data_IF_686961277788
#
_entry.id   IF_686961277788
#
_cell.length_a   1.000
_cell.length_b   1.000
_cell.length_c   1.000
_cell.angle_alpha   90.00
_cell.angle_beta   90.00
_cell.angle_gamma   90.00
#
_symmetry.space_group_name_H-M   'P 1'
#
loop_
_entity.id
_entity.type
_entity.pdbx_description
1 polymer ?
#
# COMPACT_ATOMS: atom_id res chain seq x y z
N UNK A 1 -15.49 -25.47 14.97
CA UNK A 1 -14.52 -24.43 14.56
C UNK A 1 -14.59 -23.17 15.47
N UNK A 2 -13.85 -22.59 16.50
CA UNK A 2 -13.85 -20.91 16.44
C UNK A 2 -13.34 -20.60 15.49
N UNK A 3 -14.48 -19.02 15.48
CA UNK A 3 -14.51 -18.37 14.75
C UNK A 3 -13.64 -17.17 15.28
N UNK A 4 -12.88 -16.49 14.65
CA UNK A 4 -11.74 -15.52 14.75
C UNK A 4 -12.25 -14.30 14.41
N UNK A 5 -11.66 -13.00 15.00
CA UNK A 5 -11.69 -11.50 14.16
C UNK A 5 -10.64 -11.51 13.19
N UNK A 6 -11.49 -10.29 11.69
CA UNK A 6 -10.51 -9.99 11.18
C UNK A 6 -10.14 -8.63 11.79
N UNK A 7 -8.99 -8.35 11.90
CA UNK A 7 -8.05 -7.34 11.93
C UNK A 7 -8.68 -5.83 11.25
N UNK A 8 -8.71 -6.17 9.62
CA UNK A 8 -9.18 -4.92 8.66
C UNK A 8 -10.47 -4.96 8.93
N UNK A 9 -11.47 -5.89 8.27
CA UNK A 9 -12.93 -5.66 8.30
C UNK A 9 -13.49 -5.91 9.77
N UNK A 10 -13.15 -6.38 10.77
CA UNK A 10 -13.86 -6.49 12.13
C UNK A 10 -14.85 -7.92 11.79
N UNK A 11 -14.97 -8.26 10.66
CA UNK A 11 -15.95 -9.41 10.45
C UNK A 11 -15.47 -10.68 11.44
N UNK A 12 -16.19 -11.57 11.76
CA UNK A 12 -15.43 -13.04 11.80
C UNK A 12 -15.55 -14.08 11.07
N UNK A 13 -14.70 -14.70 10.91
CA UNK A 13 -14.52 -16.47 9.91
C UNK A 13 -13.79 -17.13 10.27
N UNK A 14 -14.02 -18.51 10.18
CA UNK A 14 -13.23 -19.43 10.14
C UNK A 14 -11.92 -19.82 9.87
N UNK A 15 -10.98 -19.89 10.54
CA UNK A 15 -9.71 -19.89 10.32
C UNK A 15 -9.45 -21.15 9.50
N UNK A 16 -8.49 -21.42 8.51
CA UNK A 16 -7.90 -22.40 7.74
C UNK A 16 -6.90 -23.27 8.95
N UNK A 17 -7.26 -24.63 9.00
CA UNK A 17 -6.30 -25.25 10.07
C UNK A 17 -4.90 -25.14 9.78
N UNK A 18 -4.22 -25.16 8.71
CA UNK A 18 -3.37 -25.32 8.13
C UNK A 18 -2.17 -23.75 7.94
N UNK A 19 -2.86 -22.84 8.67
CA UNK A 19 -2.23 -21.66 8.97
C UNK A 19 -2.88 -20.97 10.31
N UNK A 20 -2.34 -21.31 11.34
CA UNK A 20 -2.65 -20.98 12.58
C UNK A 20 -2.89 -19.26 13.13
N UNK A 21 -1.83 -18.66 12.25
CA UNK A 21 -2.04 -17.82 12.62
C UNK A 21 -2.36 -16.38 12.03
N UNK A 22 -3.68 -16.86 11.43
CA UNK A 22 -4.48 -15.81 10.36
C UNK A 22 -5.37 -14.54 11.15
N UNK A 23 -4.75 -13.76 10.65
CA UNK A 23 -4.99 -11.95 11.17
C UNK A 23 -6.33 -11.51 10.11
N UNK A 24 -6.19 -12.32 9.13
CA UNK A 24 -7.55 -11.10 7.80
C UNK A 24 -7.74 -12.78 7.19
N UNK A 25 -9.47 -12.47 7.13
CA UNK A 25 -10.59 -13.23 6.65
C UNK A 25 -9.68 -13.07 5.28
N UNK A 26 -10.61 -14.34 4.46
CA UNK A 26 -10.65 -14.28 2.91
C UNK A 26 -10.61 -12.96 1.74
N UNK A 27 -11.47 -11.91 2.07
CA UNK A 27 -11.76 -10.79 1.51
C UNK A 27 -10.14 -10.21 1.09
N UNK A 28 -10.56 -9.82 0.06
CA UNK A 28 -9.37 -9.14 -1.17
C UNK A 28 -8.97 -7.91 -0.37
N UNK A 29 -9.96 -7.25 -0.02
CA UNK A 29 -9.72 -6.03 0.64
C UNK A 29 -8.98 -6.51 1.72
N UNK A 30 -9.16 -7.20 2.32
CA UNK A 30 -8.61 -7.58 4.07
C UNK A 30 -6.97 -7.72 3.59
N UNK A 31 -6.76 -9.19 2.49
CA UNK A 31 -6.16 -9.30 2.11
C UNK A 31 -5.02 -8.58 1.63
N UNK A 32 -5.64 -7.55 0.81
CA UNK A 32 -4.34 -6.38 0.22
C UNK A 32 -3.98 -5.62 1.36
N UNK A 33 -4.75 -5.37 1.91
CA UNK A 33 -4.16 -4.56 3.36
C UNK A 33 -3.15 -4.94 4.44
N UNK A 34 -3.74 -6.08 4.32
CA UNK A 34 -2.23 -6.79 5.14
C UNK A 34 -1.34 -7.25 4.37
N UNK A 35 -1.50 -7.54 3.16
CA UNK A 35 -0.06 -7.27 2.45
C UNK A 35 0.80 -5.65 2.63
N UNK A 36 -0.07 -4.64 2.31
CA UNK A 36 0.02 -3.70 2.64
C UNK A 36 0.97 -3.23 3.72
N UNK A 37 0.04 -3.85 4.69
CA UNK A 37 1.17 -3.38 5.97
C UNK A 37 2.26 -4.05 6.75
N UNK A 38 2.21 -5.55 5.88
CA UNK A 38 3.43 -6.24 5.91
C UNK A 38 4.32 -4.98 4.91
N UNK A 39 4.69 -5.06 4.40
CA UNK A 39 5.48 -4.21 3.43
C UNK A 39 5.75 -3.24 4.33
N UNK A 40 4.72 -2.09 4.29
CA UNK A 40 5.57 -1.16 4.84
C UNK A 40 6.16 -1.56 6.76
N UNK A 41 5.59 -2.63 7.22
CA UNK A 41 6.85 -2.70 8.05
C UNK A 41 8.31 -3.47 7.72
N UNK A 42 8.39 -4.46 6.79
CA UNK A 42 9.52 -4.77 6.37
C UNK A 42 10.14 -3.32 5.46
N UNK A 43 9.46 -2.40 4.92
CA UNK A 43 10.37 -1.43 4.88
C UNK A 43 10.92 -0.32 5.53
N UNK A 44 10.39 -0.44 6.79
CA UNK A 44 10.75 0.70 7.60
C UNK A 44 11.55 -0.37 8.67
N UNK A 45 11.49 -1.87 8.70
CA UNK A 45 12.55 -2.21 9.89
C UNK A 45 13.84 -2.88 9.07
N UNK A 46 13.65 -3.47 7.62
CA UNK A 46 14.48 -4.25 6.98
C UNK A 46 15.18 -3.22 6.15
N UNK A 47 16.23 -2.86 6.65
CA UNK A 47 17.14 -1.91 5.70
C UNK A 47 17.76 -2.76 3.95
N UNK A 48 18.07 -3.88 4.53
CA UNK A 48 18.52 -4.79 3.02
C UNK A 48 17.03 -4.61 2.54
N UNK A 49 16.19 -5.12 2.58
CA UNK A 49 15.42 -5.47 1.99
C UNK A 49 14.79 -3.73 1.27
N UNK A 50 14.55 -2.90 2.11
CA UNK A 50 14.69 -1.68 1.33
C UNK A 50 15.66 -0.98 -0.26
N UNK A 51 16.69 -1.59 0.60
CA UNK A 51 17.71 -1.23 -0.54
C UNK A 51 17.90 -1.83 -1.65
N UNK A 52 17.30 -3.36 -1.86
CA UNK A 52 17.14 -3.95 -2.71
C UNK A 52 15.62 -3.73 -3.33
N UNK A 53 14.23 -3.52 -2.57
CA UNK A 53 13.68 -2.79 -3.30
C UNK A 53 13.79 -1.89 -4.67
N UNK A 54 14.78 -0.35 -4.37
CA UNK A 54 15.43 0.65 -4.60
C UNK A 54 15.95 -0.06 -5.86
N UNK A 55 16.71 -0.58 -5.48
CA UNK A 55 18.16 -1.64 -6.38
C UNK A 55 17.23 -1.64 -7.70
N UNK A 56 16.36 -2.56 -7.33
CA UNK A 56 14.78 -3.56 -8.52
C UNK A 56 14.40 -2.38 -9.18
N UNK A 57 14.08 -1.34 -8.44
CA UNK A 57 12.83 -0.72 -8.91
C UNK A 57 13.61 0.04 -10.26
N UNK A 58 15.08 0.44 -9.77
CA UNK A 58 16.19 1.44 -10.46
C UNK A 58 16.53 0.38 -11.96
N UNK A 59 16.92 -0.81 -11.97
CA UNK A 59 17.03 -1.50 -12.90
C UNK A 59 16.05 -1.89 -13.79
N UNK A 60 14.72 -2.14 -12.63
CA UNK A 60 13.53 -2.53 -13.98
C UNK A 60 13.35 -1.06 -14.46
N UNK A 61 13.56 0.44 -14.33
CA UNK A 61 13.96 2.06 -14.76
C UNK A 61 14.44 1.87 -15.93
N UNK A 62 15.93 1.28 -15.81
CA UNK A 62 16.94 1.26 -16.42
C UNK A 62 16.50 0.43 -17.96
N UNK A 63 16.31 -0.62 -18.08
CA UNK A 63 15.39 -1.62 -18.89
C UNK A 63 14.74 -1.55 -19.42
N UNK A 64 13.14 -0.45 -18.86
CA UNK A 64 11.94 -0.23 -19.33
C UNK A 64 11.99 1.13 -19.93
N UNK A 65 12.75 1.84 -20.47
CA UNK A 65 12.13 3.30 -20.46
C UNK A 65 11.60 4.05 -21.81
N UNK A 66 10.73 4.51 -21.04
CA UNK A 66 9.61 5.36 -22.16
C UNK A 66 8.39 4.18 -21.63
N UNK A 67 8.73 3.19 -20.83
CA UNK A 67 7.49 2.54 -20.55
C UNK A 67 6.10 3.69 -19.89
N UNK A 68 6.95 3.98 -19.23
CA UNK A 68 5.51 5.07 -18.71
C UNK A 68 4.66 6.11 -20.02
N UNK A 69 5.47 6.46 -20.64
CA UNK A 69 5.18 7.38 -21.79
C UNK A 69 3.82 6.47 -22.72
N UNK A 70 4.52 5.11 -22.69
CA UNK A 70 3.51 4.30 -24.02
C UNK A 70 2.44 4.00 -23.18
N UNK A 71 2.31 3.24 -21.83
CA UNK A 71 1.22 2.90 -21.05
C UNK A 71 0.13 4.01 -21.04
N UNK A 72 0.82 5.36 -20.65
CA UNK A 72 -0.16 6.76 -20.38
C UNK A 72 -0.81 6.77 -21.94
N UNK A 73 -0.33 6.50 -23.07
CA UNK A 73 -0.63 7.02 -24.67
C UNK A 73 -1.98 5.72 -24.74
N UNK A 74 -1.48 4.34 -24.23
CA UNK A 74 -2.27 2.74 -24.35
C UNK A 74 -3.30 2.90 -23.34
N UNK A 75 -3.29 4.05 -22.35
CA UNK A 75 -4.48 3.53 -21.51
C UNK A 75 -4.95 5.06 -21.11
N UNK A 76 -5.17 5.99 -21.85
CA UNK A 76 -5.55 7.92 -21.30
C UNK A 76 -6.75 7.89 -20.65
N UNK A 77 -7.71 7.09 -20.36
CA UNK A 77 -9.25 7.42 -19.36
C UNK A 77 -8.15 7.09 -17.96
N UNK A 78 -7.25 6.12 -17.96
CA UNK A 78 -6.55 5.82 -16.57
C UNK A 78 -5.62 7.07 -16.51
N UNK A 79 -5.16 7.49 -17.09
CA UNK A 79 -4.26 8.87 -17.10
C UNK A 79 -4.66 10.09 -16.92
N UNK A 80 -6.02 9.98 -17.37
CA UNK A 80 -6.83 11.24 -16.84
C UNK A 80 -7.39 11.33 -15.41
N UNK A 81 -7.96 10.03 -15.23
CA UNK A 81 -8.20 9.75 -13.89
C UNK A 81 -7.41 10.19 -12.82
N UNK A 82 -6.28 9.62 -13.49
CA UNK A 82 -4.76 9.91 -12.37
C UNK A 82 -4.31 11.66 -12.16
N UNK A 83 -4.78 12.16 -13.00
CA UNK A 83 -4.36 13.09 -13.21
C UNK A 83 -5.44 14.26 -12.47
N UNK A 84 -6.89 13.75 -13.26
CA UNK A 84 -7.40 14.45 -11.99
C UNK A 84 -7.36 14.37 -10.27
N UNK A 85 -7.41 13.50 -10.21
CA UNK A 85 -7.12 12.86 -8.57
C UNK A 85 -6.16 13.28 -8.22
N UNK A 86 -4.68 13.56 -9.33
CA UNK A 86 -3.90 14.34 -8.54
C UNK A 86 -4.17 15.80 -8.05
N UNK A 87 -4.68 16.31 -9.19
CA UNK A 87 -4.95 18.05 -8.91
C UNK A 87 -5.41 17.88 -7.49
N UNK A 88 -6.82 17.14 -7.18
CA UNK A 88 -7.26 17.03 -6.29
C UNK A 88 -6.26 17.45 -4.59
N UNK A 89 -5.87 16.02 -4.78
CA UNK A 89 -4.51 15.78 -3.70
C UNK A 89 -3.58 17.06 -3.77
N UNK A 90 -2.89 17.52 -4.66
CA UNK A 90 -2.21 18.97 -4.85
C UNK A 90 -2.86 20.18 -4.01
N UNK A 91 -4.11 20.62 -4.38
CA UNK A 91 -5.49 21.09 -3.91
C UNK A 91 -5.02 21.09 -2.31
N UNK A 92 -5.25 19.79 -1.62
CA UNK A 92 -5.75 19.67 -0.64
C UNK A 92 -4.27 20.03 0.34
N UNK A 93 -3.17 19.74 0.05
CA UNK A 93 -1.82 19.59 0.30
C UNK A 93 -1.59 21.02 0.56
N UNK A 94 -1.64 22.17 -0.21
CA UNK A 94 -1.72 23.44 -0.57
C UNK A 94 -2.77 24.32 0.34
N UNK A 95 -3.80 23.64 0.99
CA UNK A 95 -4.53 24.52 1.87
C UNK A 95 -4.68 23.82 3.63
N UNK A 96 -3.46 23.05 3.81
CA UNK A 96 -3.19 22.66 5.05
C UNK A 96 -2.12 23.99 5.44
N UNK A 97 -2.38 24.18 6.56
CA UNK A 97 -1.60 25.17 7.13
C UNK A 97 -0.21 24.78 7.93
N UNK A 98 -0.68 23.51 8.08
CA UNK A 98 0.57 23.00 8.96
C UNK A 98 1.32 22.26 7.99
N UNK A 99 2.37 22.89 7.08
CA UNK A 99 3.81 21.99 6.31
C UNK A 99 4.51 21.28 7.00
N UNK A 100 4.99 21.65 8.29
CA UNK A 100 5.39 20.90 9.17
C UNK A 100 4.87 18.91 8.93
N UNK A 101 3.11 18.68 9.16
CA UNK A 101 3.27 17.39 9.12
C UNK A 101 2.53 16.70 7.23
N UNK A 102 3.20 17.83 6.47
CA UNK A 102 3.06 17.21 5.01
C UNK A 102 4.26 16.17 5.00
N UNK A 103 3.48 14.61 5.50
CA UNK A 103 3.44 13.61 4.93
C UNK A 103 3.42 13.30 3.48
N UNK A 104 4.69 13.45 3.18
CA UNK A 104 4.64 13.73 0.99
C UNK A 104 3.25 12.58 0.36
N UNK A 105 2.27 13.16 -0.05
CA UNK A 105 0.96 11.80 -0.16
C UNK A 105 1.99 11.62 -1.87
N UNK A 106 2.72 11.00 -1.60
CA UNK A 106 3.22 9.91 -2.20
C UNK A 106 2.51 9.63 -3.75
N UNK A 107 1.89 10.11 -4.66
CA UNK A 107 1.71 9.48 -5.85
C UNK A 107 2.00 7.89 -5.98
N UNK A 108 0.75 7.34 -5.75
CA UNK A 108 0.60 5.98 -5.62
C UNK A 108 1.39 5.07 -5.46
N UNK A 109 2.07 5.40 -4.26
CA UNK A 109 3.18 4.39 -3.31
C UNK A 109 1.83 3.47 -2.85
N UNK A 110 2.47 1.95 -2.85
CA UNK A 110 2.27 0.58 -2.12
C UNK A 110 1.79 1.08 -0.25
N UNK A 111 2.70 2.08 0.11
CA UNK A 111 2.66 2.38 1.58
C UNK A 111 1.66 3.55 1.79
N UNK A 112 1.24 4.21 0.85
CA UNK A 112 0.25 5.09 0.97
C UNK A 112 -1.02 5.34 1.37
N UNK A 113 -1.29 3.81 1.13
CA UNK A 113 -2.87 3.42 2.29
C UNK A 113 -2.89 3.24 3.38
N UNK A 114 -3.59 4.76 3.64
CA UNK A 114 -3.61 4.85 5.49
C UNK A 114 -5.01 3.82 5.48
N UNK A 115 -4.84 2.64 5.95
CA UNK A 115 -5.87 1.78 6.25
C UNK A 115 -6.00 2.33 8.00
N UNK A 116 -6.67 2.53 8.26
CA UNK A 116 -7.11 2.22 10.00
C UNK A 116 -6.81 1.30 10.58
N UNK A 117 -5.65 1.35 10.75
CA UNK A 117 -4.84 -0.18 11.71
C UNK A 117 -5.71 0.73 12.83
N UNK A 118 -6.08 -0.51 13.48
CA UNK A 118 -6.17 -0.13 15.10
C UNK A 118 -5.71 -0.77 15.99
N UNK A 119 -4.32 -1.17 15.55
CA UNK A 119 -3.17 -1.77 16.10
C UNK A 119 -2.18 -2.40 14.88
N UNK A 120 -0.96 -1.84 14.61
CA UNK A 120 -0.29 -3.49 14.31
C UNK A 120 -0.46 -4.64 14.76
N UNK A 121 -0.28 -5.05 13.90
CA UNK A 121 -0.08 -6.49 15.31
C UNK A 121 1.61 -6.66 15.27
N UNK A 122 1.75 -6.89 16.83
CA UNK A 122 3.31 -7.15 16.85
C UNK A 122 3.65 -8.47 16.26
N UNK A 123 2.58 -9.41 15.96
CA UNK A 123 3.49 -10.46 15.39
C UNK A 123 3.12 -10.79 13.74
N UNK A 124 4.62 -10.06 13.28
CA UNK A 124 4.94 -10.41 12.11
C UNK A 124 6.30 -11.05 12.55
N UNK A 125 6.56 -12.31 12.23
CA UNK A 125 8.03 -12.52 12.23
C UNK A 125 8.81 -11.86 11.21
#
# INVERSE_FOLDING_TARGET
>A
MEQILCFYCGDLFDPSPRHKNQTACKKLSCQRAKKAAWQRHKLKTDPIYAANQKSSQQQWIKANAGYWKQYRKKNPEKAERNRISQAMRNRRARSSPDATKMDPVLIAKMEALKINIIKIPICYP
#
